data_IF_189087342675
#
_entry.id   IF_189087342675
#
_cell.length_a   1.000
_cell.length_b   1.000
_cell.length_c   1.000
_cell.angle_alpha   90.00
_cell.angle_beta   90.00
_cell.angle_gamma   90.00
#
_symmetry.space_group_name_H-M   'P 1'
#
loop_
_entity.id
_entity.type
_entity.pdbx_description
1 polymer ?
#
# COMPACT_ATOMS: atom_id res chain seq x y z
N UNK A 1 28.45 0.41 15.72
CA UNK A 1 27.35 0.12 15.40
C UNK A 1 27.53 -1.03 14.03
N UNK A 2 26.77 -2.10 14.21
CA UNK A 2 26.81 -3.01 13.01
C UNK A 2 26.63 -2.60 11.76
N UNK A 3 27.09 -2.71 10.99
CA UNK A 3 26.67 -2.31 9.34
C UNK A 3 26.00 -3.35 9.15
N UNK A 4 24.72 -2.58 8.55
CA UNK A 4 23.76 -3.80 8.08
C UNK A 4 23.84 -4.57 7.08
N UNK A 5 23.57 -5.90 7.07
CA UNK A 5 24.14 -7.16 6.14
C UNK A 5 23.58 -6.69 4.33
N UNK A 6 24.18 -7.55 3.95
CA UNK A 6 23.92 -7.19 2.25
C UNK A 6 22.76 -7.83 1.91
N UNK A 7 22.33 -9.33 2.87
CA UNK A 7 21.31 -9.60 2.75
C UNK A 7 20.20 -8.33 3.22
N UNK A 8 20.34 -7.62 3.97
CA UNK A 8 19.35 -7.01 4.73
C UNK A 8 19.09 -5.76 3.27
N UNK A 9 19.96 -5.83 2.88
CA UNK A 9 20.09 -4.79 1.77
C UNK A 9 19.30 -4.85 0.79
N UNK A 10 19.53 -6.29 0.44
CA UNK A 10 18.68 -6.97 -1.00
C UNK A 10 17.69 -7.64 -0.02
N UNK A 11 16.63 -7.73 0.86
CA UNK A 11 15.62 -7.63 1.33
C UNK A 11 14.83 -6.74 0.91
N UNK A 12 15.53 -5.36 1.42
CA UNK A 12 14.79 -3.93 1.42
C UNK A 12 14.35 -3.42 -0.02
N UNK A 13 15.21 -3.84 -0.42
CA UNK A 13 14.97 -3.23 -2.58
C UNK A 13 14.16 -4.49 -2.92
N UNK A 14 14.04 -5.91 -2.32
CA UNK A 14 12.66 -6.39 -3.21
C UNK A 14 11.51 -6.02 -2.38
N UNK A 15 11.65 -6.14 -1.06
CA UNK A 15 9.85 -5.10 -0.31
C UNK A 15 9.90 -4.20 -1.29
N UNK A 16 10.55 -3.45 -1.45
CA UNK A 16 10.46 -2.57 -1.79
C UNK A 16 9.65 -2.24 -3.35
N UNK A 17 10.58 -3.14 -4.58
CA UNK A 17 10.16 -3.21 -5.32
C UNK A 17 9.04 -4.18 -5.62
N UNK A 18 8.38 -5.34 -4.97
CA UNK A 18 7.25 -5.77 -4.49
C UNK A 18 5.60 -4.76 -4.11
N UNK A 19 6.68 -3.72 -3.27
CA UNK A 19 4.97 -2.83 -3.31
C UNK A 19 4.99 -2.15 -3.87
N UNK A 20 6.28 -1.42 -4.93
CA UNK A 20 5.77 -0.89 -6.02
C UNK A 20 4.75 -1.69 -6.92
N UNK A 21 4.75 -2.84 -7.24
CA UNK A 21 4.40 -3.37 -8.47
C UNK A 21 3.27 -4.16 -7.69
N UNK A 22 2.87 -4.06 -6.37
CA UNK A 22 1.54 -4.51 -6.09
C UNK A 22 0.82 -3.07 -5.38
N UNK A 23 1.26 -2.11 -5.43
CA UNK A 23 0.72 -1.24 -5.14
C UNK A 23 0.39 -0.30 -6.78
N UNK A 24 0.87 -0.20 -7.38
CA UNK A 24 0.80 0.05 -8.74
C UNK A 24 -0.19 -0.69 -9.63
N UNK A 25 -0.28 -2.55 -9.23
CA UNK A 25 -0.95 -3.21 -9.96
C UNK A 25 -2.15 -3.08 -9.58
N UNK A 26 -2.61 -2.64 -8.51
CA UNK A 26 -3.62 -2.26 -7.64
C UNK A 26 -4.25 -1.25 -9.26
N UNK A 27 -4.37 -0.65 -9.61
CA UNK A 27 -4.63 0.30 -10.37
C UNK A 27 -4.78 0.07 -11.84
N UNK A 28 -3.72 -0.58 -12.04
CA UNK A 28 -3.99 -1.52 -13.46
C UNK A 28 -4.94 -2.19 -13.51
N UNK A 29 -5.23 -2.82 -12.34
CA UNK A 29 -6.49 -4.37 -12.04
C UNK A 29 -7.70 -3.37 -12.22
N UNK A 30 -7.94 -2.31 -11.14
CA UNK A 30 -9.04 -1.06 -11.41
C UNK A 30 -9.30 -0.86 -13.06
N UNK A 31 -8.71 -0.47 -13.86
CA UNK A 31 -8.96 -0.12 -14.99
C UNK A 31 -9.27 -1.17 -15.95
N UNK A 32 -8.74 -2.11 -15.82
CA UNK A 32 -8.43 -3.13 -16.86
C UNK A 32 -10.12 -4.28 -16.24
N UNK A 33 -10.39 -4.24 -15.11
CA UNK A 33 -11.29 -4.99 -14.98
C UNK A 33 -12.11 -4.97 -15.72
N UNK A 34 -13.22 -5.52 -16.45
CA UNK A 34 -14.65 -5.18 -16.87
C UNK A 34 -15.34 -5.22 -15.99
N UNK A 35 -16.45 -4.03 -15.40
CA UNK A 35 -17.63 -4.36 -14.61
C UNK A 35 -18.96 -5.52 -14.61
N UNK A 36 -18.72 -6.32 -13.85
CA UNK A 36 -19.74 -7.40 -13.59
C UNK A 36 -20.38 -6.95 -12.79
N UNK A 37 -21.80 -7.75 -12.81
CA UNK A 37 -22.80 -7.87 -11.96
C UNK A 37 -24.32 -6.60 -12.22
N UNK A 38 -24.81 -7.08 -11.67
CA UNK A 38 -26.40 -5.93 -12.08
C UNK A 38 -26.82 -4.87 -10.90
N UNK A 39 -27.32 -4.13 -11.76
CA UNK A 39 -27.72 -2.96 -10.68
C UNK A 39 -26.56 -2.08 -10.11
N UNK A 40 -27.01 -2.22 -8.94
CA UNK A 40 -26.44 -1.47 -7.48
C UNK A 40 -24.61 -2.18 -7.26
N UNK A 41 -24.86 -3.36 -7.78
CA UNK A 41 -23.56 -4.64 -7.46
C UNK A 41 -22.39 -4.06 -8.46
N UNK A 42 -23.20 -3.14 -9.77
CA UNK A 42 -22.45 -3.16 -11.03
C UNK A 42 -20.75 -2.54 -11.08
N UNK A 43 -19.55 -2.98 -11.14
CA UNK A 43 -18.01 -2.19 -10.48
C UNK A 43 -18.13 -3.32 -9.10
N UNK A 44 -18.50 -3.27 -8.25
CA UNK A 44 -17.86 -3.78 -7.08
C UNK A 44 -16.28 -4.60 -7.49
N UNK A 45 -16.27 -5.29 -7.97
CA UNK A 45 -15.58 -6.79 -8.63
C UNK A 45 -14.25 -5.53 -8.54
N UNK A 46 -13.99 -4.64 -9.41
CA UNK A 46 -12.93 -3.48 -9.79
C UNK A 46 -12.69 -2.94 -8.41
N UNK A 47 -13.41 -2.52 -7.85
CA UNK A 47 -13.46 -2.22 -6.35
C UNK A 47 -12.59 -3.41 -5.41
N UNK A 48 -12.99 -4.82 -5.34
CA UNK A 48 -12.49 -5.41 -4.48
C UNK A 48 -11.31 -6.22 -5.03
N UNK A 49 -10.67 -5.77 -6.07
CA UNK A 49 -9.69 -6.25 -6.45
C UNK A 49 -8.61 -5.57 -6.32
N UNK A 50 -8.67 -3.69 -6.56
CA UNK A 50 -8.35 -2.89 -6.25
C UNK A 50 -7.98 -2.77 -4.70
N UNK A 51 -8.71 -2.98 -3.96
CA UNK A 51 -8.46 -3.08 -2.13
C UNK A 51 -7.56 -4.48 -1.89
N UNK A 52 -8.21 -5.58 -2.54
CA UNK A 52 -7.30 -6.57 -2.57
C UNK A 52 -5.57 -6.40 -2.46
N UNK A 53 -5.55 -5.62 -3.77
CA UNK A 53 -3.65 -5.22 -4.14
C UNK A 53 -3.26 -4.12 -3.00
N UNK A 54 -3.90 -3.31 -2.66
CA UNK A 54 -3.87 -2.32 -1.47
C UNK A 54 -3.73 -3.22 -0.29
N UNK A 55 -4.45 -4.03 -0.30
CA UNK A 55 -4.30 -5.25 1.47
C UNK A 55 -3.06 -5.77 1.49
N UNK A 56 -2.53 -6.19 0.25
CA UNK A 56 -0.82 -6.87 -0.14
C UNK A 56 -0.24 -6.05 -0.25
N UNK A 57 -0.19 -4.56 -0.60
CA UNK A 57 1.01 -3.44 -0.67
C UNK A 57 1.05 -2.94 0.98
N UNK A 58 -0.19 -2.56 1.45
CA UNK A 58 -0.50 -2.69 3.00
C UNK A 58 0.47 -3.74 4.15
N UNK A 59 0.83 -5.05 3.80
CA UNK A 59 1.06 -6.09 4.72
C UNK A 59 3.01 -5.59 4.12
N UNK A 60 2.79 -5.50 3.18
CA UNK A 60 4.58 -5.33 2.66
C UNK A 60 5.11 -3.72 3.39
N UNK A 61 4.05 -2.76 3.12
CA UNK A 61 4.66 -1.28 3.51
C UNK A 61 5.00 -1.44 5.36
N UNK A 62 4.43 -2.48 5.95
CA UNK A 62 4.65 -2.97 7.51
C UNK A 62 6.17 -3.46 7.72
N UNK A 63 6.04 -4.39 6.68
CA UNK A 63 7.12 -5.32 6.57
C UNK A 63 8.64 -4.45 6.49
N UNK A 64 8.17 -3.59 5.39
CA UNK A 64 9.94 -2.48 5.45
C UNK A 64 9.80 -1.87 6.57
N UNK A 65 8.45 -1.23 7.10
CA UNK A 65 9.03 -0.59 8.21
C UNK A 65 9.35 -1.03 9.52
N UNK A 66 8.94 -2.38 9.63
CA UNK A 66 9.64 -3.14 11.33
C UNK A 66 10.91 -3.87 10.79
N UNK A 67 11.80 -4.03 9.36
CA UNK A 67 12.74 -3.82 8.62
C UNK A 67 14.11 -2.49 8.97
N UNK A 68 13.02 -1.67 8.53
CA UNK A 68 13.56 -0.12 8.30
C UNK A 68 13.96 0.20 9.93
N UNK A 69 13.37 0.11 10.95
CA UNK A 69 13.58 0.04 12.25
C UNK A 69 14.74 -0.25 12.99
N UNK A 70 15.44 -1.23 11.83
CA UNK A 70 16.86 -1.48 12.61
C UNK A 70 17.93 -0.84 12.25
N UNK A 71 17.55 0.16 11.11
CA UNK A 71 18.08 0.80 10.89
C UNK A 71 18.81 2.52 11.68
N UNK A 72 19.82 3.07 11.86
CA UNK A 72 20.13 3.99 12.45
C UNK A 72 18.84 5.10 12.68
N UNK A 73 18.37 6.03 13.46
CA UNK A 73 18.16 6.76 13.94
C UNK A 73 18.24 8.25 12.58
N UNK A 74 17.59 8.54 11.51
CA UNK A 74 18.23 9.59 10.67
C UNK A 74 18.39 9.15 9.49
N UNK A 75 18.88 7.86 9.50
CA UNK A 75 19.17 7.62 8.05
C UNK A 75 18.26 7.42 6.99
N UNK A 76 18.55 7.85 5.61
CA UNK A 76 17.53 8.06 4.72
C UNK A 76 16.59 6.35 4.64
N UNK A 77 17.29 5.36 4.84
CA UNK A 77 16.45 4.14 4.86
C UNK A 77 15.47 3.76 5.59
N UNK A 78 15.77 4.41 7.18
CA UNK A 78 14.69 4.60 8.26
C UNK A 78 13.86 5.22 7.74
N UNK A 79 14.01 6.31 7.23
CA UNK A 79 12.97 7.47 6.63
C UNK A 79 12.08 6.72 5.53
N UNK A 80 12.73 6.79 4.35
CA UNK A 80 12.31 6.01 3.22
C UNK A 80 11.24 4.68 3.43
N UNK A 81 11.76 3.59 4.13
CA UNK A 81 10.73 2.52 4.92
C UNK A 81 9.36 2.96 5.20
N UNK A 82 9.22 4.01 5.83
CA UNK A 82 7.71 4.52 6.32
C UNK A 82 7.37 5.49 5.54
N UNK A 83 7.82 5.73 4.20
CA UNK A 83 7.19 6.24 3.15
C UNK A 83 6.11 5.30 2.52
N UNK A 84 6.01 4.10 2.72
CA UNK A 84 5.10 3.07 1.64
C UNK A 84 3.91 3.09 2.82
N UNK A 85 4.30 2.70 3.99
CA UNK A 85 2.96 2.71 5.09
C UNK A 85 2.18 4.08 5.73
N UNK A 86 3.22 5.34 5.08
CA UNK A 86 2.25 6.56 5.52
C UNK A 86 1.46 6.61 4.35
N UNK A 87 1.56 6.59 3.05
CA UNK A 87 0.57 6.30 1.93
C UNK A 87 -0.54 5.04 2.53
N UNK A 88 -0.49 4.21 2.76
CA UNK A 88 -1.22 3.56 3.06
C UNK A 88 -2.07 3.90 3.90
N UNK A 89 -1.85 4.80 4.83
CA UNK A 89 -2.48 5.42 6.12
C UNK A 89 -3.36 6.38 5.40
N UNK A 90 -2.51 7.73 4.51
CA UNK A 90 -3.34 8.32 4.27
C UNK A 90 -4.20 8.04 3.25
N UNK A 91 -4.37 6.61 2.31
CA UNK A 91 -5.04 6.24 1.08
C UNK A 91 -6.71 6.11 2.39
N UNK A 92 -6.01 5.05 3.06
CA UNK A 92 -7.62 4.64 4.11
C UNK A 92 -8.24 6.07 4.75
N UNK A 93 -7.20 6.67 5.18
CA UNK A 93 -8.20 8.15 5.32
C UNK A 93 -8.82 8.83 4.30
N UNK A 94 -8.52 8.70 3.20
CA UNK A 94 -8.99 9.47 2.38
C UNK A 94 -10.50 8.29 1.84
N UNK A 95 -10.12 7.26 2.03
CA UNK A 95 -12.04 6.41 1.69
C UNK A 95 -12.50 7.05 2.65
N UNK A 96 -12.24 6.88 3.92
CA UNK A 96 -12.65 6.96 4.99
C UNK A 96 -13.29 8.76 4.91
N UNK A 97 -12.71 9.20 4.73
CA UNK A 97 -13.38 10.98 4.35
C UNK A 97 -14.01 11.12 3.85
N UNK A 98 -13.99 10.11 2.25
CA UNK A 98 -15.54 10.16 1.03
C UNK A 98 -16.58 9.24 1.80
N UNK A 99 -16.45 8.36 2.51
CA UNK A 99 -17.63 7.66 2.97
C UNK A 99 -17.89 8.71 4.40
N UNK A 100 -17.44 9.51 5.18
CA UNK A 100 -17.83 10.55 6.09
C UNK A 100 -18.54 11.49 5.48
N UNK A 101 -17.84 11.91 4.62
CA UNK A 101 -18.85 13.07 3.90
C UNK A 101 -19.51 12.32 3.02
N UNK A 102 -19.72 11.53 2.25
CA UNK A 102 -21.54 11.20 1.77
C UNK A 102 -22.51 10.97 2.49
N UNK A 103 -21.94 10.23 3.75
CA UNK A 103 -23.51 10.25 5.25
C UNK A 103 -23.48 11.47 5.24
N UNK A 104 -22.50 12.83 5.46
CA UNK A 104 -23.09 13.61 5.74
C UNK A 104 -23.98 14.72 5.29
N UNK A 105 -23.62 14.17 4.27
CA UNK A 105 -24.37 15.00 3.18
C UNK A 105 -25.60 14.91 2.04
N UNK A 106 -25.98 12.88 2.56
CA UNK A 106 -27.14 12.61 2.50
C UNK A 106 -28.36 12.98 3.38
#
# INVERSE_FOLDING_TARGET
MNEPSDRQRLLLIALFAAWVIAFGYAFFTFAETAPSGDGFTRGMNRITSYLGWQGIAGMIAIALVSIGRGWPKGSAVRRMSGVPLLLAILHVAAILGIILWARASN
#
